data_IF_303205218911
#
_entry.id   IF_303205218911
#
_cell.length_a   1.000
_cell.length_b   1.000
_cell.length_c   1.000
_cell.angle_alpha   90.00
_cell.angle_beta   90.00
_cell.angle_gamma   90.00
#
_symmetry.space_group_name_H-M   'P 1'
#
loop_
_entity.id
_entity.type
_entity.pdbx_description
1 polymer ?
#
# COMPACT_ATOMS: atom_id res chain seq x y z
N UNK A 1 4.34 -11.17 0.32
CA UNK A 1 4.80 -10.18 -0.95
C UNK A 1 5.49 -10.67 -1.97
N UNK A 2 6.84 -11.45 -1.97
CA UNK A 2 7.56 -12.24 -2.74
C UNK A 2 6.80 -12.99 -3.81
N UNK A 3 6.32 -14.10 -2.86
CA UNK A 3 5.17 -14.95 -4.00
C UNK A 3 4.65 -14.34 -4.50
N UNK A 4 3.45 -12.92 -4.36
CA UNK A 4 2.41 -12.48 -5.14
C UNK A 4 3.20 -11.50 -6.45
N UNK A 5 4.66 -10.82 -5.86
CA UNK A 5 5.16 -10.34 -7.05
C UNK A 5 6.01 -11.42 -8.18
N UNK A 6 6.09 -12.81 -7.93
CA UNK A 6 6.46 -13.47 -8.67
C UNK A 6 5.31 -14.36 -9.32
N UNK A 7 4.40 -14.26 -8.58
CA UNK A 7 3.04 -14.45 -9.10
C UNK A 7 2.77 -13.87 -10.64
N UNK A 8 2.58 -12.34 -10.27
CA UNK A 8 2.31 -11.47 -11.24
C UNK A 8 3.32 -11.11 -12.00
N UNK A 9 4.50 -12.13 -12.17
CA UNK A 9 5.61 -12.24 -13.24
C UNK A 9 6.41 -10.38 -12.72
N UNK A 10 6.46 -10.08 -11.52
CA UNK A 10 7.56 -8.96 -11.54
C UNK A 10 8.60 -8.80 -10.79
N UNK A 11 9.49 -8.53 -10.91
CA UNK A 11 11.09 -8.49 -10.70
C UNK A 11 10.80 -7.82 -9.50
N UNK A 12 10.68 -8.11 -8.34
CA UNK A 12 11.37 -7.23 -6.75
C UNK A 12 12.46 -6.97 -7.16
N UNK A 13 13.14 -5.51 -6.95
CA UNK A 13 14.36 -5.00 -7.30
C UNK A 13 14.36 -4.45 -5.73
N UNK A 14 13.87 -4.32 -4.73
CA UNK A 14 13.54 -3.54 -3.29
C UNK A 14 12.20 -3.38 -2.98
N UNK A 15 12.45 -3.59 -1.51
CA UNK A 15 11.30 -3.53 -0.37
C UNK A 15 11.32 -1.66 0.15
N UNK A 16 10.21 -1.16 0.02
CA UNK A 16 10.34 0.00 0.85
C UNK A 16 9.14 0.27 1.64
N UNK A 17 9.39 0.84 2.73
CA UNK A 17 8.92 0.74 3.98
C UNK A 17 7.46 1.91 3.92
N UNK A 18 6.80 1.98 3.50
CA UNK A 18 5.65 2.61 3.65
C UNK A 18 5.81 4.33 4.13
N UNK A 19 6.34 4.84 5.32
CA UNK A 19 6.68 5.60 5.92
C UNK A 19 8.30 6.67 5.15
N UNK A 20 9.00 5.64 4.68
CA UNK A 20 10.18 6.14 4.09
C UNK A 20 9.62 6.31 2.98
N UNK A 21 8.30 5.72 2.11
CA UNK A 21 8.31 6.19 0.39
C UNK A 21 7.09 7.20 0.55
N UNK A 22 6.50 7.44 1.73
CA UNK A 22 6.02 8.79 2.07
C UNK A 22 6.62 9.73 2.42
N UNK A 23 7.75 9.64 2.69
CA UNK A 23 8.66 10.66 3.44
C UNK A 23 8.99 11.11 2.15
N UNK A 24 9.96 9.99 1.14
CA UNK A 24 10.61 10.36 -0.06
C UNK A 24 9.88 10.81 -1.29
N UNK A 25 8.54 10.56 -1.33
CA UNK A 25 8.00 11.48 -2.16
C UNK A 25 7.44 12.99 -1.45
N UNK A 26 7.69 13.13 -0.31
CA UNK A 26 7.66 14.65 0.17
C UNK A 26 8.99 14.83 0.23
N UNK A 27 9.76 14.83 0.31
CA UNK A 27 11.66 14.97 0.10
C UNK A 27 11.93 15.61 -1.18
N UNK A 28 10.99 15.77 -2.32
CA UNK A 28 11.17 16.39 -3.44
C UNK A 28 10.89 17.96 -2.82
N UNK A 29 10.03 17.86 -1.84
CA UNK A 29 9.90 19.33 -1.19
C UNK A 29 10.29 19.64 -0.16
N UNK A 30 11.01 19.29 0.50
CA UNK A 30 11.44 20.05 2.30
C UNK A 30 12.38 20.02 1.70
N UNK A 31 12.32 21.39 2.38
CA UNK A 31 13.22 22.28 3.10
C UNK A 31 14.39 21.96 3.72
N UNK A 32 15.83 22.57 4.01
CA UNK A 32 17.14 21.90 4.69
C UNK A 32 16.71 21.80 5.81
N UNK A 33 15.68 22.70 6.70
CA UNK A 33 15.58 22.54 8.27
C UNK A 33 14.66 21.67 8.52
N UNK A 34 13.79 21.15 7.53
CA UNK A 34 12.97 19.82 8.11
C UNK A 34 13.49 18.69 8.66
N UNK A 35 13.89 18.02 9.77
CA UNK A 35 14.47 17.01 10.10
C UNK A 35 13.57 15.90 10.98
N UNK A 36 12.55 16.43 11.80
CA UNK A 36 11.35 15.42 12.50
C UNK A 36 9.68 15.23 11.57
N UNK A 37 9.59 14.34 11.16
CA UNK A 37 8.36 14.50 10.35
C UNK A 37 7.40 13.17 10.84
N UNK A 38 6.26 13.82 11.35
CA UNK A 38 5.39 12.76 11.53
C UNK A 38 4.57 12.33 10.24
N UNK A 39 4.27 11.00 10.21
CA UNK A 39 3.82 10.58 8.52
C UNK A 39 2.41 9.75 9.78
N UNK A 40 1.18 10.01 8.90
CA UNK A 40 -0.06 9.85 9.24
C UNK A 40 -0.56 9.15 8.37
N UNK A 41 -0.76 7.75 8.64
CA UNK A 41 -1.09 7.05 7.18
C UNK A 41 -2.30 6.49 7.59
N UNK A 42 -3.17 6.74 7.04
CA UNK A 42 -4.54 6.38 6.82
C UNK A 42 -5.40 5.82 6.24
N UNK A 43 -5.43 4.76 5.91
CA UNK A 43 -5.47 3.97 4.54
C UNK A 43 -7.84 3.07 4.91
N UNK A 44 -7.69 2.46 3.83
CA UNK A 44 -8.85 1.29 4.32
C UNK A 44 -9.10 0.79 5.24
N UNK A 45 -7.93 0.30 5.65
CA UNK A 45 -8.12 -1.07 6.58
C UNK A 45 -7.14 -0.82 7.92
N UNK A 46 -5.90 -0.10 8.07
CA UNK A 46 -5.26 0.29 9.08
C UNK A 46 -4.93 1.74 8.84
N UNK A 47 -4.00 1.74 10.54
CA UNK A 47 -3.92 3.09 10.53
C UNK A 47 -2.56 2.91 11.26
N UNK A 48 -1.35 3.81 10.20
CA UNK A 48 -0.04 3.58 10.79
C UNK A 48 0.78 4.81 11.14
N UNK A 49 1.09 5.28 12.33
CA UNK A 49 1.20 6.26 12.83
C UNK A 49 3.38 5.91 12.94
N UNK A 50 3.97 6.98 12.06
CA UNK A 50 5.43 6.68 12.07
C UNK A 50 6.16 8.15 12.62
N UNK A 51 6.90 7.98 12.91
CA UNK A 51 8.46 9.42 13.55
C UNK A 51 8.99 8.66 12.99
N UNK A 52 9.68 9.56 11.74
CA UNK A 52 10.88 9.60 10.99
C UNK A 52 11.89 10.78 11.23
N UNK A 53 12.94 10.27 10.91
CA UNK A 53 13.99 11.37 10.61
C UNK A 53 14.70 11.73 9.90
N UNK A 54 14.82 13.27 9.24
CA UNK A 54 15.60 12.99 8.15
C UNK A 54 17.00 13.58 7.94
N UNK A 55 18.16 12.80 8.29
CA UNK A 55 19.56 13.53 7.99
C UNK A 55 19.74 13.70 6.74
N UNK A 56 20.88 14.59 6.32
CA UNK A 56 21.55 15.35 4.91
C UNK A 56 21.41 13.83 3.87
N UNK A 57 21.11 12.92 4.66
CA UNK A 57 21.67 11.62 3.17
C UNK A 57 20.89 10.37 3.44
N UNK A 58 20.33 10.34 4.79
CA UNK A 58 19.30 9.07 5.62
C UNK A 58 18.42 9.55 6.26
N UNK A 59 17.10 8.74 5.82
CA UNK A 59 15.79 8.58 6.58
C UNK A 59 16.03 7.51 7.34
N UNK A 60 15.82 7.91 8.62
CA UNK A 60 15.40 7.04 9.43
C UNK A 60 14.32 6.67 10.13
N UNK A 61 13.86 6.01 10.46
CA UNK A 61 12.28 5.65 11.21
C UNK A 61 12.58 5.36 12.55
N UNK A 62 12.10 6.48 13.25
CA UNK A 62 12.26 6.65 15.18
C UNK A 62 11.04 5.67 15.98
N UNK A 63 9.98 5.57 15.31
CA UNK A 63 9.14 4.68 16.20
C UNK A 63 8.02 4.39 15.03
N UNK A 64 6.90 3.28 15.01
CA UNK A 64 6.09 2.74 13.86
C UNK A 64 4.86 2.30 14.93
N UNK A 65 3.75 2.48 15.39
CA UNK A 65 2.69 2.23 15.87
C UNK A 65 1.46 2.49 15.12
N UNK A 66 0.49 1.62 15.62
CA UNK A 66 -0.82 1.31 14.71
C UNK A 66 -1.91 0.91 15.58
N UNK A 67 -2.94 0.48 14.40
CA UNK A 67 -4.00 -0.46 14.22
C UNK A 67 -4.38 -1.11 12.85
N UNK A 68 -4.07 -2.12 13.76
CA UNK A 68 -4.01 -2.37 12.29
C UNK A 68 -5.92 -3.25 11.80
N UNK A 69 -6.86 -2.95 12.33
CA UNK A 69 -8.50 -3.26 12.38
C UNK A 69 -8.98 -2.02 12.56
N UNK A 70 -8.31 -0.42 11.87
CA UNK A 70 -8.83 0.74 12.01
C UNK A 70 -8.77 1.17 10.38
N UNK A 71 -9.68 1.56 9.95
CA UNK A 71 -9.60 2.37 8.84
C UNK A 71 -10.88 2.86 8.18
N UNK A 72 -10.54 3.23 6.95
CA UNK A 72 -11.96 3.58 6.05
C UNK A 72 -13.16 3.18 5.66
N UNK A 73 -12.56 1.22 6.16
CA UNK A 73 -13.79 0.16 6.01
C UNK A 73 -15.11 0.71 6.92
N UNK A 74 -14.35 0.29 8.48
CA UNK A 74 -14.78 0.83 9.50
C UNK A 74 -15.85 2.10 9.66
N UNK A 75 -15.23 3.24 9.21
CA UNK A 75 -16.53 4.20 8.50
C UNK A 75 -17.88 3.77 7.83
N UNK A 76 -17.15 2.72 6.63
CA UNK A 76 -18.60 2.74 5.71
C UNK A 76 -19.38 1.34 6.34
N UNK A 77 -18.50 0.45 6.89
CA UNK A 77 -19.59 -0.30 8.02
C UNK A 77 -20.59 0.09 9.06
N UNK A 78 -20.46 1.52 9.59
CA UNK A 78 -20.58 2.37 10.37
C UNK A 78 -21.99 2.84 9.99
N UNK A 79 -21.79 3.31 8.77
CA UNK A 79 -22.68 4.17 8.16
C UNK A 79 -23.82 2.76 7.15
N UNK A 80 -23.30 1.92 6.70
CA UNK A 80 -23.66 0.40 6.12
C UNK A 80 -24.97 0.38 7.81
N UNK A 81 -24.52 0.09 8.85
CA UNK A 81 -25.37 -0.09 10.10
C UNK A 81 -26.33 1.13 10.30
N UNK A 82 -25.66 2.05 10.46
CA UNK A 82 -26.98 2.95 10.64
C UNK A 82 -28.12 2.90 9.54
N UNK A 83 -27.79 3.27 8.33
CA UNK A 83 -28.58 2.81 7.22
C UNK A 83 -29.81 2.07 7.27
N UNK A 84 -29.17 0.96 7.37
CA UNK A 84 -30.20 -0.24 7.26
C UNK A 84 -30.73 -0.14 8.88
N UNK A 85 -30.27 -0.02 9.83
CA UNK A 85 -31.37 0.55 11.18
C UNK A 85 -32.54 1.29 10.83
N UNK A 86 -32.15 2.49 10.12
CA UNK A 86 -32.93 3.89 9.82
C UNK A 86 -34.03 2.85 8.51
N UNK A 87 -33.52 2.23 7.99
CA UNK A 87 -34.50 1.86 7.01
C UNK A 87 -35.73 0.90 7.64
N UNK A 88 -35.28 0.10 8.76
CA UNK A 88 -35.93 -0.77 9.65
C UNK A 88 -36.78 0.16 10.29
N UNK A 89 -36.63 1.30 10.55
CA UNK A 89 -37.26 2.14 11.86
C UNK A 89 -38.53 2.70 10.66
N UNK A 90 -38.03 3.20 9.64
CA UNK A 90 -39.26 3.92 8.61
C UNK A 90 -39.88 2.65 8.11
N UNK A 91 -39.93 1.86 7.75
CA UNK A 91 -40.59 0.10 7.63
C UNK A 91 -40.67 -0.73 8.33
N UNK A 92 -42.30 -0.12 8.68
CA UNK A 92 -42.87 -1.42 9.85
C UNK A 92 -43.53 -3.00 9.21
N UNK A 93 -43.84 -2.43 7.65
CA UNK A 93 -43.82 -4.10 7.38
C UNK A 93 -42.81 -4.91 6.68
N UNK A 94 -41.45 -4.11 6.54
CA UNK A 94 -40.47 -4.85 5.73
C UNK A 94 -39.18 -4.98 6.13
N UNK A 95 -38.54 -5.12 6.82
CA UNK A 95 -37.00 -5.39 7.12
C UNK A 95 -36.28 -4.92 6.19
N UNK A 96 -34.84 -4.30 6.77
CA UNK A 96 -33.83 -4.47 5.73
C UNK A 96 -32.92 -6.05 5.39
N UNK A 97 -32.57 -6.62 4.10
CA UNK A 97 -32.38 -7.94 3.71
C UNK A 97 -30.78 -7.90 3.77
N UNK A 98 -30.71 -8.07 5.23
CA UNK A 98 -29.05 -7.97 5.65
C UNK A 98 -28.68 -9.30 4.91
N UNK A 99 -29.48 -10.41 4.79
CA UNK A 99 -28.80 -11.53 4.54
C UNK A 99 -28.42 -11.25 2.98
N UNK A 100 -29.06 -10.48 1.95
CA UNK A 100 -28.61 -10.63 0.95
C UNK A 100 -27.22 -9.57 0.65
N UNK A 101 -26.80 -10.21 0.24
CA UNK A 101 -25.25 -10.55 0.32
C UNK A 101 -25.02 -9.10 -1.16
N UNK A 102 -25.65 -9.26 -2.16
CA UNK A 102 -25.75 -8.45 -3.56
C UNK A 102 -26.61 -6.51 -2.80
N UNK A 103 -26.92 -6.51 -2.30
CA UNK A 103 -27.99 -5.63 -1.73
C UNK A 103 -26.99 -4.55 -0.58
N UNK A 104 -26.49 -5.56 0.43
CA UNK A 104 -25.46 -5.13 1.30
C UNK A 104 -24.43 -4.66 0.66
N UNK A 105 -23.91 -5.11 -0.46
CA UNK A 105 -22.30 -5.09 -1.17
C UNK A 105 -23.06 -3.59 -1.90
N UNK A 106 -24.05 -3.07 -2.34
CA UNK A 106 -24.36 -1.95 -3.01
C UNK A 106 -24.41 -1.22 -2.17
N UNK A 107 -24.60 -1.41 -0.65
CA UNK A 107 -25.09 -0.16 0.34
C UNK A 107 -23.74 0.42 0.61
N UNK A 108 -22.55 -0.93 0.90
CA UNK A 108 -21.64 -0.87 1.15
C UNK A 108 -20.69 0.07 0.41
N UNK A 109 -20.71 0.15 -1.22
CA UNK A 109 -20.23 1.01 -2.05
C UNK A 109 -21.03 2.64 -1.90
N UNK A 110 -22.46 2.41 -1.60
CA UNK A 110 -22.80 3.58 -1.62
C UNK A 110 -22.50 4.97 -0.62
N UNK A 111 -22.22 3.85 0.73
CA UNK A 111 -22.20 4.86 1.83
C UNK A 111 -20.57 5.01 1.31
N UNK A 112 -19.75 4.40 1.25
CA UNK A 112 -18.08 5.22 0.78
C UNK A 112 -18.69 5.69 -0.27
N UNK A 113 -19.36 6.24 -1.26
CA UNK A 113 -19.26 7.24 -2.01
C UNK A 113 -19.51 8.25 -1.85
N UNK A 114 -20.68 8.22 -0.54
CA UNK A 114 -21.06 9.32 0.12
C UNK A 114 -20.05 9.61 1.02
N UNK A 115 -19.57 8.90 1.70
CA UNK A 115 -18.56 9.43 2.71
C UNK A 115 -17.22 10.22 1.95
N UNK A 116 -16.98 9.82 1.11
CA UNK A 116 -15.89 10.30 0.48
C UNK A 116 -16.05 11.59 -0.30
N UNK A 117 -17.27 12.00 -0.89
CA UNK A 117 -18.03 12.96 -1.36
C UNK A 117 -18.09 14.12 -0.35
N UNK A 118 -18.21 13.69 1.04
CA UNK A 118 -18.39 14.56 2.15
C UNK A 118 -16.84 15.03 2.41
N UNK A 119 -15.92 14.44 2.40
CA UNK A 119 -14.57 14.89 2.44
C UNK A 119 -14.51 16.58 1.69
N UNK A 120 -15.09 16.74 0.76
CA UNK A 120 -14.66 17.69 -0.51
C UNK A 120 -15.69 18.68 -0.42
N UNK A 121 -17.53 18.48 -0.20
CA UNK A 121 -18.18 18.49 0.11
C UNK A 121 -18.94 19.04 1.20
N UNK A 122 -18.84 20.65 1.54
CA UNK A 122 -20.15 20.64 2.62
C UNK A 122 -21.70 20.59 2.34
N UNK A 123 -21.75 20.52 1.34
CA UNK A 123 -23.59 20.13 1.06
C UNK A 123 -23.89 18.30 1.40
N UNK A 124 -25.03 18.52 1.67
CA UNK A 124 -25.59 17.19 1.82
C UNK A 124 -25.26 16.60 0.58
N UNK A 125 -24.92 15.04 0.76
CA UNK A 125 -24.89 14.17 -0.34
C UNK A 125 -26.07 13.11 -0.44
N UNK A 126 -26.93 13.10 -1.44
CA UNK A 126 -27.91 12.13 -1.62
C UNK A 126 -27.40 10.08 -1.21
N UNK A 127 -27.67 9.53 -0.19
CA UNK A 127 -27.68 7.99 -0.65
C UNK A 127 -28.54 7.22 -1.32
N UNK A 128 -28.70 6.70 -1.75
CA UNK A 128 -29.78 6.01 -2.73
C UNK A 128 -29.59 4.44 -3.43
N UNK A 129 -30.62 3.75 -2.33
CA UNK A 129 -30.59 2.39 -3.28
C UNK A 129 -32.06 1.63 -3.61
N UNK A 130 -32.04 1.85 -4.95
CA UNK A 130 -32.85 1.49 -5.41
C UNK A 130 -34.10 0.44 -5.38
N UNK A 131 -32.79 -0.74 -5.33
CA UNK A 131 -34.00 -2.53 -5.37
C UNK A 131 -33.01 -2.37 -3.95
N UNK A 132 -33.87 -2.47 -3.22
CA UNK A 132 -34.08 -3.65 -1.72
C UNK A 132 -35.01 -4.75 -2.13
N UNK A 133 -34.24 -5.79 -3.11
CA UNK A 133 -35.66 -6.57 -2.76
C UNK A 133 -37.44 -6.61 -2.84
N UNK A 134 -37.69 -5.85 -3.87
CA UNK A 134 -39.33 -5.89 -3.79
C UNK A 134 -39.82 -5.01 -2.42
N UNK A 135 -38.77 -4.63 -2.02
CA UNK A 135 -39.30 -3.50 -0.80
C UNK A 135 -39.06 -1.66 -1.60
N UNK A 136 -39.28 -0.78 -0.28
CA UNK A 136 -39.24 0.47 -0.61
C UNK A 136 -37.86 1.06 -0.90
N UNK A 137 -37.36 1.51 -1.70
CA UNK A 137 -36.28 2.30 -2.11
C UNK A 137 -35.66 2.50 -0.69
N UNK A 138 -34.45 2.37 -0.43
CA UNK A 138 -33.55 3.68 0.67
C UNK A 138 -33.20 4.93 -0.16
N UNK A 139 -33.66 5.86 0.28
CA UNK A 139 -33.14 7.31 0.06
C UNK A 139 -33.01 7.72 0.78
N UNK A 140 -32.00 8.26 1.13
CA UNK A 140 -31.61 9.43 2.32
C UNK A 140 -30.58 10.45 1.45
N UNK A 141 -29.88 11.30 2.83
CA UNK A 141 -29.14 12.65 2.87
C UNK A 141 -27.71 12.22 3.95
N UNK A 142 -27.04 12.44 3.29
CA UNK A 142 -25.68 12.55 4.66
C UNK A 142 -25.17 13.70 4.80
N UNK A 143 -24.89 14.42 5.75
CA UNK A 143 -24.21 15.90 5.56
C UNK A 143 -23.14 15.46 6.63
N UNK A 144 -21.90 16.25 6.43
CA UNK A 144 -20.85 16.06 7.51
C UNK A 144 -20.74 16.23 8.64
N UNK A 145 -22.25 16.87 9.47
CA UNK A 145 -22.01 16.75 10.91
C UNK A 145 -22.94 15.43 11.67
N UNK A 146 -23.67 15.23 10.65
CA UNK A 146 -23.73 13.46 10.82
C UNK A 146 -22.78 12.37 10.73
N UNK A 147 -22.21 12.35 9.81
CA UNK A 147 -21.59 11.88 9.51
C UNK A 147 -20.19 11.76 10.86
N UNK A 148 -19.55 12.88 11.40
CA UNK A 148 -18.98 13.30 12.20
C UNK A 148 -19.57 12.88 13.76
N UNK A 149 -20.81 12.70 13.79
CA UNK A 149 -21.89 12.21 14.52
C UNK A 149 -21.28 10.77 15.13
N UNK A 150 -21.93 10.03 14.19
CA UNK A 150 -21.85 8.36 13.64
C UNK A 150 -20.00 8.13 14.00
N UNK A 151 -19.14 8.43 13.57
CA UNK A 151 -17.87 8.58 13.28
C UNK A 151 -16.96 8.70 13.99
N UNK A 152 -16.84 10.10 14.89
CA UNK A 152 -16.22 11.39 15.38
C UNK A 152 -15.42 10.60 16.64
N UNK A 153 -15.90 10.03 17.04
CA UNK A 153 -15.18 9.67 18.30
C UNK A 153 -13.96 8.46 18.24
N UNK A 154 -14.41 7.76 16.74
CA UNK A 154 -13.41 6.96 16.35
C UNK A 154 -12.30 7.55 16.10
N UNK A 155 -12.62 8.66 15.29
CA UNK A 155 -11.33 9.52 14.29
C UNK A 155 -10.99 10.18 15.56
N UNK A 156 -11.52 10.69 16.64
CA UNK A 156 -10.83 11.63 17.61
C UNK A 156 -9.91 10.37 18.33
N UNK A 157 -10.60 8.87 18.78
CA UNK A 157 -9.29 8.51 18.94
C UNK A 157 -8.40 7.99 18.67
N UNK A 158 -8.27 8.00 16.92
CA UNK A 158 -6.91 7.96 16.75
C UNK A 158 -5.73 9.18 16.82
N UNK A 159 -6.05 9.83 17.97
CA UNK A 159 -5.10 10.67 18.58
C UNK A 159 -4.49 10.16 19.19
N UNK A 160 -4.73 8.53 19.80
CA UNK A 160 -3.74 7.88 20.87
C UNK A 160 -2.83 7.27 20.48
N UNK A 161 -3.01 6.65 19.38
CA UNK A 161 -1.67 6.07 18.71
C UNK A 161 -0.38 7.66 18.14
N UNK A 162 -0.97 9.02 17.84
CA UNK A 162 0.47 9.74 17.72
C UNK A 162 1.31 9.80 18.83
N UNK A 163 0.33 9.81 20.25
CA UNK A 163 1.05 9.98 21.57
C UNK A 163 1.58 9.40 22.00
N UNK A 164 1.08 8.16 21.47
CA UNK A 164 2.24 6.91 21.93
C UNK A 164 3.48 6.65 20.83
N UNK A 165 3.65 7.64 19.23
CA UNK A 165 4.37 7.32 18.79
C UNK A 165 5.59 8.35 19.28
N UNK A 166 4.73 9.74 20.02
CA UNK A 166 5.52 10.63 20.22
C UNK A 166 6.51 9.16 21.73
N UNK A 167 5.73 9.50 22.59
CA UNK A 167 6.19 8.75 23.94
C UNK A 167 7.13 8.06 23.65
N UNK A 168 7.52 6.93 22.65
CA UNK A 168 8.17 6.34 22.33
C UNK A 168 9.97 6.52 22.47
N UNK A 169 9.36 7.84 21.65
CA UNK A 169 11.03 8.73 21.05
C UNK A 169 11.27 9.98 22.03
N UNK A 170 10.04 9.84 22.98
CA UNK A 170 10.37 10.63 24.16
C UNK A 170 9.96 12.28 23.36
N UNK A 171 9.89 12.43 22.78
CA UNK A 171 9.47 13.47 21.64
C UNK A 171 7.64 14.01 22.12
N UNK A 172 7.58 15.35 21.95
CA UNK A 172 6.76 16.46 22.02
C UNK A 172 6.28 17.16 20.77
N UNK A 173 4.77 17.36 20.28
CA UNK A 173 4.25 17.75 19.56
C UNK A 173 5.07 19.39 19.38
N UNK A 174 5.98 19.97 19.66
CA UNK A 174 6.75 20.89 19.58
C UNK A 174 7.99 20.27 18.91
N UNK A 175 8.16 19.48 18.78
CA UNK A 175 9.66 18.83 18.58
C UNK A 175 9.21 18.36 16.67
N UNK A 176 8.33 18.02 16.80
CA UNK A 176 7.76 17.76 14.69
C UNK A 176 7.59 18.79 14.28
N UNK A 177 8.41 19.00 13.10
CA UNK A 177 8.51 19.89 12.16
C UNK A 177 7.36 19.68 11.04
N UNK A 178 7.30 18.94 10.49
CA UNK A 178 5.87 18.36 9.92
C UNK A 178 5.62 17.29 10.13
N UNK A 179 3.87 17.31 9.93
CA UNK A 179 3.12 15.86 9.39
C UNK A 179 2.58 16.11 8.46
N UNK A 180 3.13 14.99 7.78
CA UNK A 180 2.99 14.25 6.67
C UNK A 180 1.73 12.88 6.44
N UNK A 181 0.17 13.66 5.96
CA UNK A 181 -1.12 12.82 5.74
C UNK A 181 -0.52 11.81 4.14
N UNK A 182 -0.90 10.74 4.73
CA UNK A 182 -0.78 9.35 4.09
C UNK A 182 -2.41 8.66 4.15
N UNK A 183 -2.69 7.86 2.79
CA UNK A 183 -3.83 7.28 2.79
C UNK A 183 -5.35 7.88 2.93
N UNK A 184 -5.92 7.28 1.44
CA UNK A 184 -7.30 8.07 1.48
C UNK A 184 -8.26 8.38 2.72
N UNK A 185 -7.92 7.48 4.10
CA UNK A 185 -8.95 8.38 5.26
C UNK A 185 -8.34 9.71 5.86
N UNK A 186 -7.61 9.41 5.08
CA UNK A 186 -6.47 11.48 5.86
C UNK A 186 -7.27 12.39 5.39
N UNK A 187 -7.94 11.95 3.99
CA UNK A 187 -8.79 13.56 4.04
C UNK A 187 -9.96 13.63 4.19
N UNK A 188 -10.44 12.88 5.43
CA UNK A 188 -11.81 12.94 6.35
C UNK A 188 -11.19 14.65 6.75
N UNK A 189 -11.82 15.65 6.85
CA UNK A 189 -11.58 16.69 7.20
C UNK A 189 -11.31 16.99 8.67
N UNK A 190 -11.86 15.57 9.83
CA UNK A 190 -12.33 15.63 11.27
C UNK A 190 -10.54 15.37 11.58
N UNK A 191 -9.90 14.60 10.89
CA UNK A 191 -8.71 13.71 10.89
C UNK A 191 -7.62 15.32 10.66
N UNK A 192 -7.80 15.89 9.26
CA UNK A 192 -6.67 17.35 9.55
C UNK A 192 -7.27 18.59 10.72
N UNK A 193 -8.47 18.39 11.31
CA UNK A 193 -8.65 19.06 12.60
C UNK A 193 -7.86 18.62 13.82
N UNK A 194 -8.16 17.42 13.87
CA UNK A 194 -7.34 16.95 15.16
C UNK A 194 -5.88 17.10 15.16
N UNK A 195 -5.37 16.69 14.11
CA UNK A 195 -4.21 16.65 13.74
C UNK A 195 -3.57 18.12 13.54
N UNK A 196 -4.25 19.38 13.21
CA UNK A 196 -4.17 20.87 13.17
C UNK A 196 -4.05 21.33 14.93
N UNK A 197 -5.27 20.62 15.52
CA UNK A 197 -5.33 21.19 16.17
C UNK A 197 -4.28 20.98 17.91
N UNK A 198 -3.35 19.76 17.29
CA UNK A 198 -2.47 19.08 18.24
C UNK A 198 -1.10 19.96 17.94
N UNK A 199 -0.80 19.86 16.49
CA UNK A 199 0.37 20.40 15.79
C UNK A 199 0.61 21.52 15.32
N UNK A 200 -0.59 22.21 15.20
CA UNK A 200 -0.36 23.03 14.45
C UNK A 200 -0.67 23.55 13.00
N UNK A 201 -1.18 24.22 12.13
CA UNK A 201 -2.10 24.05 10.70
C UNK A 201 -1.10 24.09 10.47
N UNK A 202 0.22 24.82 10.22
CA UNK A 202 1.32 25.28 9.86
C UNK A 202 2.71 23.97 9.28
N UNK A 203 2.35 23.25 10.81
CA UNK A 203 2.70 21.82 10.67
C UNK A 203 2.53 20.96 9.69
N UNK A 204 0.79 20.91 9.96
CA UNK A 204 0.42 19.81 9.34
C UNK A 204 0.11 20.10 7.68
N UNK A 205 1.11 19.15 6.83
CA UNK A 205 0.89 20.01 5.43
C UNK A 205 -0.03 19.45 4.70
N UNK A 206 -0.39 20.93 3.87
CA UNK A 206 -1.07 20.97 3.18
C UNK A 206 -0.94 21.65 1.26
N UNK A 207 -0.77 20.83 1.02
CA UNK A 207 0.04 20.90 -0.07
C UNK A 207 -0.85 20.30 -1.60
N UNK A 208 -1.25 21.04 -2.17
CA UNK A 208 -2.42 20.53 -3.47
C UNK A 208 -1.46 19.59 -4.09
N UNK A 209 -0.11 19.94 -4.08
CA UNK A 209 0.98 18.95 -5.14
C UNK A 209 1.35 17.67 -4.71
N UNK A 210 0.79 17.46 -3.30
CA UNK A 210 0.76 15.80 -2.20
C UNK A 210 -0.70 15.40 -1.90
N UNK A 211 -0.71 14.60 -2.74
CA UNK A 211 -1.95 13.74 -2.84
C UNK A 211 -1.19 12.49 -2.03
N UNK A 212 -2.07 12.29 -0.85
CA UNK A 212 -1.98 11.33 0.41
C UNK A 212 -2.12 10.05 -0.17
N UNK A 213 -3.04 9.57 -1.22
CA UNK A 213 -3.59 8.40 -1.97
C UNK A 213 -1.95 7.99 -2.36
N UNK A 214 -1.58 8.95 -3.44
CA UNK A 214 0.06 8.73 -3.96
C UNK A 214 1.05 8.57 -3.41
N UNK A 215 1.30 9.07 -1.86
CA UNK A 215 2.72 9.55 -1.69
C UNK A 215 3.10 7.89 -1.52
N UNK A 216 3.01 6.97 -1.01
CA UNK A 216 3.86 5.49 -1.18
C UNK A 216 4.03 4.88 -2.45
N UNK A 217 3.18 5.15 -3.18
CA UNK A 217 3.51 5.18 -4.83
C UNK A 217 4.63 5.63 -5.48
N UNK A 218 4.35 7.15 -4.83
CA UNK A 218 5.08 7.90 -5.93
C UNK A 218 6.59 7.58 -4.78
N UNK A 219 6.93 7.61 -3.44
CA UNK A 219 7.97 7.44 -2.99
C UNK A 219 8.53 5.52 -3.43
N UNK A 220 7.91 4.83 -3.64
CA UNK A 220 8.43 3.36 -4.09
C UNK A 220 8.72 3.94 -5.73
N UNK A 221 8.70 4.65 -6.76
CA UNK A 221 9.02 4.99 -7.77
C UNK A 221 10.13 5.71 -7.92
N UNK A 222 10.21 6.93 -6.53
CA UNK A 222 11.79 7.69 -6.66
C UNK A 222 12.20 6.56 -6.15
N UNK A 223 12.38 5.24 -5.49
CA UNK A 223 13.32 4.72 -4.83
C UNK A 223 13.77 3.76 -6.33
N UNK A 224 12.99 3.29 -6.61
CA UNK A 224 13.10 2.68 -8.06
C UNK A 224 14.11 3.51 -9.05
N UNK A 225 13.96 4.53 -9.35
CA UNK A 225 14.65 5.29 -9.86
C UNK A 225 16.18 5.62 -9.59
N UNK A 226 16.18 5.64 -8.06
CA UNK A 226 17.48 6.05 -7.35
C UNK A 226 18.58 4.77 -7.81
N UNK A 227 17.98 3.49 -7.47
CA UNK A 227 18.39 2.48 -7.44
C UNK A 227 19.13 2.00 -8.84
N UNK A 228 18.48 2.11 -10.40
CA UNK A 228 18.63 2.40 -11.40
C UNK A 228 19.92 3.13 -11.83
N UNK A 229 19.52 4.23 -11.39
CA UNK A 229 21.04 5.38 -11.32
C UNK A 229 22.06 4.42 -10.88
N UNK A 230 22.21 4.10 -9.73
CA UNK A 230 23.62 3.98 -9.11
C UNK A 230 24.06 2.09 -9.93
N UNK A 231 22.82 1.48 -10.21
CA UNK A 231 23.33 0.54 -11.22
C UNK A 231 23.69 0.97 -12.97
N UNK A 232 23.50 2.16 -13.31
CA UNK A 232 23.86 2.61 -14.62
C UNK A 232 25.07 3.52 -14.43
N UNK A 233 25.55 3.97 -13.10
CA UNK A 233 26.44 4.88 -12.83
C UNK A 233 27.52 4.14 -12.54
N UNK A 234 28.36 3.68 -13.52
CA UNK A 234 29.37 2.80 -13.25
C UNK A 234 29.86 1.33 -12.94
N UNK A 235 30.20 0.15 -13.42
CA UNK A 235 30.98 -1.22 -13.35
C UNK A 235 31.61 -0.27 -12.49
N UNK A 236 31.89 -0.45 -11.30
CA UNK A 236 33.39 -0.79 -10.13
C UNK A 236 33.63 -2.32 -11.07
N UNK A 237 34.47 -1.98 -11.72
CA UNK A 237 35.14 -3.46 -11.63
C UNK A 237 36.06 -4.12 -9.64
N UNK A 238 35.07 -4.19 -9.30
CA UNK A 238 35.96 -4.50 -8.00
C UNK A 238 36.73 -6.15 -8.87
N UNK A 239 37.98 -5.53 -8.55
CA UNK A 239 38.74 -6.74 -8.51
C UNK A 239 38.75 -7.65 -7.31
N UNK A 240 38.62 -8.52 -7.79
CA UNK A 240 38.07 -9.82 -6.82
C UNK A 240 38.56 -10.03 -5.66
N UNK A 241 39.93 -9.51 -5.24
CA UNK A 241 40.52 -9.59 -4.10
C UNK A 241 41.38 -8.59 -3.05
N UNK A 242 40.09 -7.77 -2.64
CA UNK A 242 40.21 -6.95 -1.53
C UNK A 242 38.32 -7.34 -0.33
N UNK A 243 38.68 -8.14 0.41
CA UNK A 243 37.74 -8.27 0.98
C UNK A 243 37.81 -7.07 2.25
N UNK A 244 37.40 -6.08 1.87
CA UNK A 244 36.75 -5.33 2.82
C UNK A 244 36.39 -3.91 2.14
N UNK A 245 35.23 -3.46 1.67
CA UNK A 245 34.84 -2.39 1.49
C UNK A 245 33.45 -2.23 0.76
N UNK A 246 32.44 -2.57 1.19
CA UNK A 246 31.19 -2.29 0.40
C UNK A 246 30.58 -0.87 1.14
N UNK A 247 30.09 -0.27 0.59
CA UNK A 247 29.10 1.47 1.24
C UNK A 247 27.76 0.07 1.01
N UNK A 248 27.71 -0.10 2.59
CA UNK A 248 26.34 -0.74 3.41
C UNK A 248 25.75 0.37 4.05
N UNK A 249 24.48 1.03 3.07
CA UNK A 249 23.58 1.91 3.81
C UNK A 249 22.87 0.47 4.95
N UNK A 250 23.44 1.10 6.29
CA UNK A 250 23.22 0.53 7.30
C UNK A 250 21.87 1.01 7.91
N UNK A 251 20.76 0.07 7.43
CA UNK A 251 20.11 0.36 8.30
C UNK A 251 19.82 -0.62 9.52
N UNK A 252 20.09 0.65 10.51
CA UNK A 252 20.17 0.05 12.06
C UNK A 252 19.13 -0.04 12.61
N UNK A 253 18.54 -1.61 12.52
CA UNK A 253 16.92 -1.42 13.34
C UNK A 253 17.13 -2.11 14.69
N UNK A 254 17.51 -1.42 15.84
CA UNK A 254 17.63 -1.59 17.33
C UNK A 254 16.01 -2.14 17.27
N UNK A 255 15.52 -3.63 17.32
CA UNK A 255 14.81 -3.62 18.50
C UNK A 255 14.94 -4.35 20.14
N UNK A 256 14.56 -3.54 20.27
CA UNK A 256 14.34 -3.36 22.34
C UNK A 256 13.48 -4.13 22.32
N UNK A 257 14.12 -5.75 22.83
CA UNK A 257 13.41 -6.79 23.22
C UNK A 257 12.63 -6.29 24.12
N UNK A 258 11.15 -6.57 24.19
CA UNK A 258 9.87 -6.67 25.21
C UNK A 258 10.46 -7.89 26.10
N UNK A 259 10.67 -8.57 27.05
CA UNK A 259 10.62 -9.45 27.79
C UNK A 259 9.04 -9.32 28.25
N UNK A 260 8.36 -10.40 27.74
CA UNK A 260 6.91 -10.92 28.85
C UNK A 260 6.82 -12.31 27.45
N UNK A 261 6.94 -13.45 27.76
CA UNK A 261 7.05 -14.41 27.29
C UNK A 261 5.44 -14.72 27.14
N UNK A 262 4.99 -14.87 25.62
CA UNK A 262 3.81 -15.93 25.29
C UNK A 262 3.63 -16.29 24.52
N UNK A 263 3.65 -17.91 24.41
CA UNK A 263 4.17 -18.75 23.26
C UNK A 263 3.22 -19.12 22.06
N UNK A 264 4.01 -18.55 21.21
CA UNK A 264 2.96 -19.07 20.11
C UNK A 264 3.25 -20.68 19.66
N UNK A 265 2.26 -21.54 19.84
CA UNK A 265 2.80 -22.45 19.17
C UNK A 265 1.76 -22.53 18.02
N UNK A 266 2.13 -22.93 16.82
CA UNK A 266 1.64 -23.55 15.43
C UNK A 266 1.07 -24.74 15.80
N UNK A 267 -0.11 -25.11 14.92
CA UNK A 267 -0.28 -26.80 14.81
C UNK A 267 0.22 -27.02 13.09
N UNK A 268 1.11 -28.22 13.50
CA UNK A 268 1.32 -28.71 12.18
C UNK A 268 0.51 -30.05 11.96
N UNK A 269 -0.19 -30.29 11.44
CA UNK A 269 -1.01 -31.82 10.63
C UNK A 269 0.31 -32.99 10.89
N UNK A 270 -0.14 -34.35 11.89
CA UNK A 270 -0.43 -35.49 11.16
C UNK A 270 -0.81 -36.40 12.16
N UNK A 271 -1.87 -37.10 11.99
CA UNK A 271 -1.99 -38.62 13.09
C UNK A 271 -2.71 -39.01 14.13
N UNK A 272 -3.65 -39.10 13.96
CA UNK A 272 -4.43 -40.53 14.76
C UNK A 272 -4.48 -41.44 15.71
N UNK A 273 -5.42 -42.16 16.07
CA UNK A 273 -7.10 -41.82 16.35
C UNK A 273 -7.18 -43.18 17.91
N UNK A 274 -8.56 -42.07 18.10
CA UNK A 274 -9.75 -42.93 18.90
C UNK A 274 -10.49 -42.47 19.15
N UNK A 275 -12.33 -43.24 18.02
CA UNK A 275 -13.90 -43.45 18.57
C UNK A 275 -14.39 -42.35 19.24
N UNK A 276 -15.38 -41.87 18.76
CA UNK A 276 -17.05 -42.62 19.28
C UNK A 276 -17.67 -42.00 18.10
N UNK A 277 -18.35 -42.68 17.36
CA UNK A 277 -19.92 -42.53 17.00
C UNK A 277 -20.50 -41.72 15.93
N UNK A 278 -20.68 -42.23 14.79
CA UNK A 278 -21.46 -41.59 13.71
C UNK A 278 -22.95 -41.26 13.91
N UNK A 279 -24.00 -41.26 12.91
CA UNK A 279 -24.29 -41.35 11.37
C UNK A 279 -24.80 -40.22 10.84
N UNK A 280 -24.38 -40.18 9.22
CA UNK A 280 -25.16 -40.67 8.43
C UNK A 280 -24.63 -39.77 7.06
N UNK A 281 -24.02 -40.82 5.91
CA UNK A 281 -24.14 -40.61 4.85
C UNK A 281 -23.73 -40.06 3.74
N UNK A 282 -23.55 -39.90 2.22
CA UNK A 282 -23.19 -40.98 1.46
C UNK A 282 -22.32 -40.93 0.32
N UNK A 283 -21.86 -42.02 -0.13
CA UNK A 283 -20.84 -42.80 -1.32
C UNK A 283 -19.75 -41.98 -2.13
N UNK A 284 -18.65 -42.36 -2.57
CA UNK A 284 -18.04 -42.25 -3.60
C UNK A 284 -17.49 -43.59 -4.22
N UNK A 285 -17.13 -44.20 -5.26
CA UNK A 285 -15.60 -45.07 -5.12
C UNK A 285 -15.11 -44.33 -6.23
N UNK A 286 -13.97 -44.81 -6.22
CA UNK A 286 -13.11 -45.39 -6.46
C UNK A 286 -12.17 -45.42 -8.23
N UNK A 287 -11.13 -45.64 -8.27
CA UNK A 287 -10.08 -45.68 -7.84
C UNK A 287 -8.17 -45.80 -8.60
N UNK A 288 -7.74 -46.09 -7.54
CA UNK A 288 -5.76 -45.83 -7.59
C UNK A 288 -5.39 -46.40 -8.50
N UNK A 289 -4.16 -46.43 -9.07
CA UNK A 289 -3.02 -47.19 -9.20
C UNK A 289 -1.88 -46.40 -9.96
N UNK A 290 -0.90 -46.19 -8.76
CA UNK A 290 0.82 -46.71 -9.73
C UNK A 290 1.41 -48.01 -9.00
N UNK A 291 2.46 -47.96 -9.95
CA UNK A 291 4.33 -47.72 -9.58
C UNK A 291 5.03 -47.61 -10.27
N UNK A 292 6.28 -46.86 -9.85
CA UNK A 292 8.02 -46.92 -10.15
C UNK A 292 8.51 -47.62 -11.53
N UNK A 293 9.29 -46.53 -12.22
CA UNK A 293 10.89 -46.49 -11.26
C UNK A 293 11.62 -46.08 -12.61
N UNK A 294 13.12 -45.51 -12.07
CA UNK A 294 14.52 -45.31 -12.67
C UNK A 294 14.52 -45.52 -14.16
N UNK A 295 15.17 -44.39 -14.49
CA UNK A 295 17.01 -44.69 -14.86
C UNK A 295 17.43 -43.35 -15.78
N UNK A 296 18.75 -42.42 -15.96
CA UNK A 296 19.17 -41.74 -16.57
C UNK A 296 20.19 -43.15 -17.30
N UNK A 297 20.65 -42.75 -18.59
CA UNK A 297 21.88 -42.18 -18.65
C UNK A 297 22.37 -41.16 -20.09
N UNK A 298 23.54 -40.24 -19.73
CA UNK A 298 24.45 -40.39 -20.53
C UNK A 298 24.88 -39.31 -21.85
N UNK A 299 25.28 -38.40 -21.68
CA UNK A 299 26.92 -37.83 -22.84
C UNK A 299 26.01 -37.95 -24.62
N UNK A 300 26.38 -36.53 -25.26
CA UNK A 300 27.45 -36.48 -26.30
C UNK A 300 27.35 -35.68 -26.77
N UNK A 301 28.93 -34.78 -26.66
CA UNK A 301 29.66 -33.83 -27.23
C UNK A 301 29.70 -33.60 -28.62
N UNK A 302 29.07 -32.46 -29.15
CA UNK A 302 30.18 -31.86 -30.66
C UNK A 302 30.47 -30.83 -30.48
N UNK A 303 31.88 -30.40 -30.56
CA UNK A 303 32.45 -28.54 -31.11
C UNK A 303 31.54 -28.70 -32.40
N UNK A 304 31.70 -27.26 -32.72
CA UNK A 304 32.00 -26.61 -34.04
C UNK A 304 32.90 -25.27 -33.64
N UNK A 305 34.01 -24.95 -33.99
CA UNK A 305 34.40 -23.75 -34.17
C UNK A 305 34.50 -23.02 -35.55
N UNK A 306 33.95 -21.60 -35.13
CA UNK A 306 33.65 -20.78 -36.61
C UNK A 306 34.47 -19.58 -36.00
N UNK A 307 35.58 -18.54 -36.57
CA UNK A 307 36.49 -17.62 -36.91
C UNK A 307 35.89 -16.62 -36.47
N UNK A 308 36.36 -15.17 -36.04
CA UNK A 308 35.99 -13.74 -36.15
C UNK A 308 35.89 -13.41 -37.16
N UNK A 309 35.08 -12.42 -37.85
CA UNK A 309 34.89 -11.56 -38.23
C UNK A 309 34.99 -9.94 -37.81
N UNK A 310 36.44 -9.13 -38.13
CA UNK A 310 36.32 -8.01 -37.95
C UNK A 310 35.59 -7.27 -38.38
N UNK A 311 34.90 -6.19 -37.72
CA UNK A 311 33.77 -5.37 -38.57
C UNK A 311 34.17 -3.58 -37.89
N UNK A 312 34.29 -3.14 -38.67
CA UNK A 312 34.42 -1.75 -38.35
C UNK A 312 34.43 -0.73 -37.58
N UNK A 313 34.93 0.10 -36.53
CA UNK A 313 34.49 1.00 -36.09
C UNK A 313 33.56 2.17 -36.36
N UNK A 314 32.78 2.14 -36.21
CA UNK A 314 31.63 3.86 -36.60
C UNK A 314 30.91 4.01 -35.00
N UNK A 315 31.51 5.20 -34.70
CA UNK A 315 30.70 6.29 -33.72
C UNK A 315 29.69 6.42 -34.23
N UNK A 316 28.83 5.79 -33.54
CA UNK A 316 27.31 6.62 -33.24
C UNK A 316 27.46 7.20 -31.53
N UNK A 317 26.90 8.57 -31.35
CA UNK A 317 26.45 8.58 -30.06
C UNK A 317 24.95 8.36 -30.20
N UNK A 318 25.00 6.71 -29.57
CA UNK A 318 23.74 6.70 -28.75
C UNK A 318 23.19 7.26 -27.82
N UNK A 319 21.79 7.94 -28.31
CA UNK A 319 21.05 8.47 -27.77
C UNK A 319 20.38 7.30 -26.69
N UNK A 320 20.61 7.41 -25.22
CA UNK A 320 20.14 5.98 -24.58
C UNK A 320 18.72 6.33 -24.71
N UNK A 321 18.31 5.43 -24.78
CA UNK A 321 16.39 5.06 -24.70
C UNK A 321 16.12 5.08 -23.10
N UNK A 322 15.71 6.24 -22.67
CA UNK A 322 15.18 6.26 -21.59
C UNK A 322 14.89 5.19 -20.50
N UNK A 323 15.33 4.61 -19.66
CA UNK A 323 15.12 2.94 -18.94
C UNK A 323 13.52 3.17 -18.35
N UNK A 324 13.10 2.37 -18.07
CA UNK A 324 11.66 2.01 -17.74
C UNK A 324 11.39 2.64 -16.23
N UNK A 325 12.03 2.90 -15.69
CA UNK A 325 12.26 3.52 -14.15
C UNK A 325 12.15 5.25 -14.64
N UNK A 326 13.01 5.34 -15.45
CA UNK A 326 13.56 7.17 -16.16
C UNK A 326 11.86 7.51 -16.71
N UNK A 327 11.20 6.49 -17.17
CA UNK A 327 9.74 6.90 -17.42
C UNK A 327 8.87 6.69 -16.98
N UNK A 328 9.00 5.86 -15.37
CA UNK A 328 8.16 6.11 -14.82
C UNK A 328 8.14 6.80 -14.09
N UNK A 329 9.29 8.09 -13.18
CA UNK A 329 10.25 8.83 -12.50
C UNK A 329 8.91 10.35 -13.40
N UNK A 330 9.11 10.55 -14.61
CA UNK A 330 9.12 11.46 -15.46
C UNK A 330 7.41 11.32 -15.42
N UNK A 331 7.05 10.64 -15.76
CA UNK A 331 5.46 10.52 -15.88
C UNK A 331 4.71 10.67 -14.38
N UNK A 332 5.04 10.39 -13.87
CA UNK A 332 4.37 10.35 -12.24
C UNK A 332 4.79 11.79 -11.66
N UNK A 333 6.48 12.43 -12.38
CA UNK A 333 6.60 14.17 -12.10
C UNK A 333 5.90 14.99 -12.49
N UNK A 334 5.73 14.18 -13.90
CA UNK A 334 4.94 14.98 -14.73
C UNK A 334 3.33 15.31 -14.50
N UNK A 335 2.40 13.88 -13.92
CA UNK A 335 1.76 13.88 -13.14
C UNK A 335 1.02 14.67 -11.94
N UNK A 336 2.19 14.36 -10.95
CA UNK A 336 2.35 15.74 -10.02
C UNK A 336 1.70 17.04 -10.50
N UNK A 337 2.74 17.11 -11.80
CA UNK A 337 2.67 18.70 -12.09
C UNK A 337 1.52 18.81 -12.67
N UNK A 338 0.19 18.11 -13.23
CA UNK A 338 -0.80 18.08 -14.52
C UNK A 338 -2.19 16.75 -13.92
N UNK A 339 -3.03 17.52 -13.29
CA UNK A 339 -3.68 17.16 -12.17
C UNK A 339 -4.59 16.67 -13.12
N UNK A 340 -4.38 14.78 -13.01
CA UNK A 340 -5.38 14.18 -12.84
C UNK A 340 -5.87 13.24 -14.20
N UNK A 341 -5.25 11.86 -14.30
CA UNK A 341 -6.03 10.78 -14.30
C UNK A 341 -4.73 9.23 -14.69
N UNK A 342 -4.72 9.36 -13.17
CA UNK A 342 -3.79 7.57 -12.78
C UNK A 342 -3.96 7.14 -13.65
N UNK A 343 -5.02 6.31 -13.95
CA UNK A 343 -4.96 4.56 -14.30
C UNK A 343 -5.07 4.70 -16.13
N UNK A 344 -5.06 5.92 -16.65
CA UNK A 344 -4.61 5.63 -17.98
C UNK A 344 -3.28 5.62 -18.30
N UNK A 345 -2.75 6.52 -17.30
CA UNK A 345 -1.13 7.05 -17.80
C UNK A 345 -0.19 5.58 -17.07
N UNK A 346 -1.07 5.38 -15.95
CA UNK A 346 -0.17 3.55 -15.43
C UNK A 346 -0.13 2.71 -16.81
N UNK A 347 -1.33 2.13 -16.89
CA UNK A 347 -1.64 1.83 -17.79
C UNK A 347 -1.02 1.88 -19.67
N UNK A 348 -0.81 2.97 -20.02
CA UNK A 348 0.14 3.75 -20.93
C UNK A 348 1.47 2.65 -20.46
N UNK A 349 2.14 3.66 -19.35
CA UNK A 349 3.68 2.94 -18.94
C UNK A 349 3.21 1.39 -18.87
N UNK A 350 2.71 0.88 -18.47
CA UNK A 350 2.61 -0.59 -18.08
C UNK A 350 2.33 -1.48 -19.24
N UNK A 351 1.99 -0.54 -20.51
CA UNK A 351 1.83 -1.63 -21.86
C UNK A 351 3.20 -1.63 -22.29
N UNK A 352 3.20 -0.17 -22.51
CA UNK A 352 5.01 -0.09 -23.35
C UNK A 352 5.95 -0.64 -22.35
N UNK A 353 5.58 -0.95 -20.99
CA UNK A 353 6.74 -1.87 -20.75
C UNK A 353 6.16 -2.85 -20.99
N UNK A 354 5.30 -3.79 -21.30
CA UNK A 354 5.00 -5.19 -22.05
C UNK A 354 5.32 -5.61 -23.06
N UNK A 355 5.17 -4.64 -24.21
CA UNK A 355 5.17 -4.38 -25.77
C UNK A 355 6.83 -4.60 -26.09
N UNK A 356 7.96 -3.49 -24.43
CA UNK A 356 9.36 -3.99 -25.20
C UNK A 356 9.98 -5.12 -24.80
N UNK A 357 9.39 -6.01 -23.96
CA UNK A 357 9.41 -7.48 -23.75
C UNK A 357 9.07 -8.30 -24.64
N UNK A 358 8.09 -8.11 -25.52
CA UNK A 358 7.85 -9.03 -26.54
C UNK A 358 8.94 -8.95 -27.68
N UNK A 359 9.58 -7.59 -28.22
CA UNK A 359 10.77 -7.77 -29.05
C UNK A 359 11.54 -8.29 -28.87
N UNK A 360 12.19 -8.39 -27.41
CA UNK A 360 13.23 -9.24 -26.85
C UNK A 360 13.41 -10.61 -27.35
N UNK A 361 12.14 -11.81 -27.48
CA UNK A 361 12.13 -12.73 -27.47
C UNK A 361 12.12 -13.25 -29.57
N UNK A 362 12.55 -12.05 -30.19
CA UNK A 362 12.29 -12.16 -31.59
C UNK A 362 13.92 -11.96 -31.86
N UNK A 363 14.90 -12.22 -31.69
CA UNK A 363 16.29 -11.93 -32.03
C UNK A 363 17.07 -13.29 -32.06
#
# INVERSE_FOLDING_TARGET
MIEAAKMARLKVIDFIIEPNAAAMAYGLYLQSNIKQILVYDFGGGTLDISIIRYDTENITVLSVVGDPHLGGNDFDAKLVNHFMDQYDRENESRKFPRTEHSVVQHLYRECRRVKEALSTSDREIKLQLLHVDNNKPLINRLTRDIFNQLCGDQIDGTIIWVEHALEIVNMTADDIDQVLLAGGSSRIPRVRKILEDKFGREKVLNSSKFIPEHAIALGAAIRAHELEKITNTTPVRADLNDTNSTPTIKEKVEVIPNSSESTANQPSTLNQPNTLNQPNTLNQPNTSIQPNTLNQPGTSNQNKTIEPEQGLASGSSKQEQPSKADVIYKTFKNFVVSEGKLIEVIAEAVNDIIDSDSDDEKK
#
